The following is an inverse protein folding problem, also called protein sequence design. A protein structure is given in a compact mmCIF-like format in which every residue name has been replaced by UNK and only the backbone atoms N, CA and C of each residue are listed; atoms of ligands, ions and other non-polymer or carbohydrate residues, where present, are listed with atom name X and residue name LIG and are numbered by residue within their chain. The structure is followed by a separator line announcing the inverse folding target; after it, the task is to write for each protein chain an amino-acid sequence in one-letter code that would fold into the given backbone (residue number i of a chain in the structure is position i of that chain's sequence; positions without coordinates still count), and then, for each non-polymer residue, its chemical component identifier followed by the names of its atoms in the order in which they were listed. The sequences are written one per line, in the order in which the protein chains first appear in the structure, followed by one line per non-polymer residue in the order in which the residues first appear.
data_IF_037255536806
#
_entry.id   IF_037255536806
#
_cell.length_a   1.000
_cell.length_b   1.000
_cell.length_c   1.000
_cell.angle_alpha   90.00
_cell.angle_beta   90.00
_cell.angle_gamma   90.00
#
_symmetry.space_group_name_H-M   'P 1'
#
loop_
_entity.id
_entity.type
_entity.pdbx_description
1 polymer ?
#
# COMPACT_ATOMS: atom_id res chain seq x y z
N UNK A 1 -2.68 -33.56 -6.58
CA UNK A 1 -3.45 -32.92 -5.43
C UNK A 1 -3.78 -31.06 -6.66
N UNK A 2 -4.94 -31.03 -6.66
CA UNK A 2 -5.08 -29.56 -6.72
C UNK A 2 -5.20 -28.89 -6.03
N UNK A 3 -5.19 -27.65 -6.16
CA UNK A 3 -5.11 -26.10 -4.96
C UNK A 3 -6.43 -25.51 -5.22
N UNK A 4 -7.57 -25.34 -5.28
CA UNK A 4 -8.46 -24.27 -5.40
C UNK A 4 -8.37 -23.40 -4.86
N UNK A 5 -8.72 -22.15 -5.49
CA UNK A 5 -8.46 -21.23 -5.02
C UNK A 5 -9.55 -20.57 -4.78
N UNK A 6 -10.60 -19.77 -3.87
CA UNK A 6 -11.51 -19.01 -3.14
C UNK A 6 -11.76 -17.78 -4.04
N UNK A 7 -12.67 -16.70 -4.15
CA UNK A 7 -12.38 -15.44 -4.44
C UNK A 7 -12.12 -14.88 -3.17
N UNK A 8 -11.19 -13.96 -3.60
CA UNK A 8 -10.46 -12.86 -2.25
C UNK A 8 -10.86 -11.49 -2.61
N UNK A 9 -11.17 -10.55 -2.03
CA UNK A 9 -11.46 -9.46 -1.92
C UNK A 9 -10.07 -8.48 -1.22
N UNK A 10 -9.82 -7.46 -2.31
CA UNK A 10 -8.38 -6.60 -1.81
C UNK A 10 -9.46 -5.72 -0.90
N UNK A 11 -8.45 -4.93 -0.01
CA UNK A 11 -9.41 -3.65 0.54
C UNK A 11 -9.19 -2.30 -0.03
N UNK A 12 -8.01 -2.43 -1.00
CA UNK A 12 -7.87 -1.28 -1.61
C UNK A 12 -6.97 -1.73 -3.32
N UNK A 13 -7.85 -1.66 -4.23
CA UNK A 13 -6.71 -1.97 -5.15
C UNK A 13 -6.14 -0.24 -6.13
N UNK A 14 -5.57 0.24 -6.07
CA UNK A 14 -5.35 1.96 -6.68
C UNK A 14 -4.58 1.26 -8.08
N UNK A 15 -4.72 2.53 -8.92
CA UNK A 15 -4.43 2.28 -10.26
C UNK A 15 -3.92 3.58 -10.62
N UNK A 16 -2.82 4.28 -10.78
CA UNK A 16 -2.30 5.49 -11.25
C UNK A 16 -3.01 5.66 -13.03
N UNK A 17 -3.70 7.35 -12.82
CA UNK A 17 -3.47 7.47 -13.93
C UNK A 17 -2.37 7.84 -15.04
N UNK A 18 -2.07 8.05 -16.21
CA UNK A 18 -1.37 8.39 -16.81
C UNK A 18 -1.53 10.15 -16.58
N UNK A 19 -0.65 10.64 -16.50
CA UNK A 19 -1.25 12.17 -16.32
C UNK A 19 -1.66 12.74 -15.00
N UNK A 20 -1.15 13.57 -14.11
CA UNK A 20 0.03 15.19 -14.38
C UNK A 20 0.69 15.04 -13.54
N UNK A 21 2.22 15.69 -14.06
CA UNK A 21 3.16 16.32 -13.27
C UNK A 21 3.19 17.43 -12.34
N UNK A 22 1.93 16.88 -11.75
CA UNK A 22 2.06 17.82 -10.31
C UNK A 22 3.00 17.76 -9.40
N UNK A 23 4.03 18.49 -9.58
CA UNK A 23 4.99 18.82 -8.70
C UNK A 23 4.34 18.42 -7.23
N UNK A 24 5.07 16.92 -6.53
CA UNK A 24 4.56 16.37 -5.54
C UNK A 24 4.96 16.61 -4.05
N UNK A 25 5.24 18.16 -4.08
CA UNK A 25 6.14 18.32 -2.83
C UNK A 25 5.54 18.16 -1.39
N UNK A 26 4.16 17.65 -1.35
CA UNK A 26 3.35 18.10 -0.30
C UNK A 26 2.47 16.10 0.22
N UNK A 27 3.07 15.22 -0.50
CA UNK A 27 1.60 14.12 -0.67
C UNK A 27 2.41 12.92 0.50
N UNK A 28 3.55 13.18 1.01
CA UNK A 28 4.81 12.13 1.88
C UNK A 28 4.29 10.52 1.30
N UNK A 29 4.17 9.91 2.40
CA UNK A 29 4.44 8.22 1.87
C UNK A 29 3.19 7.90 0.71
N UNK A 30 2.60 8.62 1.09
CA UNK A 30 1.10 8.02 0.32
C UNK A 30 1.73 8.09 -1.79
N UNK A 31 1.78 9.28 -1.38
CA UNK A 31 2.28 9.80 -3.19
C UNK A 31 3.61 8.87 -3.65
N UNK A 32 4.44 8.28 -2.64
CA UNK A 32 5.50 7.69 -3.20
C UNK A 32 5.20 6.08 -3.42
N UNK A 33 4.18 5.84 -2.67
CA UNK A 33 3.53 4.14 -3.07
C UNK A 33 2.47 4.27 -4.08
N UNK A 34 1.82 4.94 -4.73
CA UNK A 34 0.87 4.84 -5.29
C UNK A 34 1.32 5.13 -6.68
N UNK A 35 2.58 5.60 -7.12
CA UNK A 35 3.64 6.04 -8.01
C UNK A 35 3.11 4.58 -9.49
N UNK A 36 2.62 3.44 -8.76
CA UNK A 36 2.46 2.23 -9.99
C UNK A 36 1.44 1.84 -9.23
N UNK A 37 0.93 1.04 -10.10
CA UNK A 37 -0.36 -0.17 -9.58
C UNK A 37 -0.48 -0.82 -7.69
N UNK A 38 -0.95 -0.47 -7.39
CA UNK A 38 -1.12 -0.93 -6.02
C UNK A 38 -1.91 -1.51 -5.13
N UNK A 39 -1.70 -2.46 -4.17
CA UNK A 39 -2.89 -3.38 -3.51
C UNK A 39 -2.52 -2.24 -2.09
N UNK A 40 -3.25 -2.24 -1.26
CA UNK A 40 -3.36 -1.31 0.06
C UNK A 40 -3.72 -2.19 1.27
N UNK A 41 -3.57 -2.88 2.17
CA UNK A 41 -4.16 -3.60 3.02
C UNK A 41 -3.94 -3.11 4.34
N UNK A 42 -4.72 -2.24 5.22
CA UNK A 42 -4.72 -1.55 6.21
C UNK A 42 -5.11 -2.30 7.01
N UNK A 43 -4.04 -2.71 8.61
CA UNK A 43 -4.62 -3.62 9.86
C UNK A 43 -4.47 -2.16 10.65
N UNK A 44 -5.97 -2.84 11.89
CA UNK A 44 -6.06 -2.27 12.87
C UNK A 44 -4.91 -2.51 14.39
N UNK A 45 -4.40 -3.91 13.96
CA UNK A 45 -3.84 -4.45 15.02
C UNK A 45 -2.24 -5.26 14.02
N UNK A 46 -1.62 -5.21 14.98
CA UNK A 46 -0.55 -6.14 14.04
C UNK A 46 -0.74 -7.66 13.35
N UNK A 47 -0.45 -7.52 12.28
CA UNK A 47 -1.16 -8.72 11.60
C UNK A 47 -0.35 -9.76 12.06
N UNK A 48 -1.06 -11.56 11.89
CA UNK A 48 -0.28 -12.25 12.02
C UNK A 48 -0.07 -13.22 10.68
N UNK A 49 0.62 -14.05 10.97
CA UNK A 49 1.79 -14.47 9.87
C UNK A 49 1.00 -15.06 9.06
N UNK A 50 0.15 -15.42 9.23
CA UNK A 50 -1.53 -16.53 8.14
C UNK A 50 -1.63 -14.77 7.28
N UNK A 51 -2.41 -13.63 8.17
CA UNK A 51 -2.68 -12.39 7.36
C UNK A 51 -1.58 -11.75 6.44
N UNK A 52 -0.29 -11.84 6.57
CA UNK A 52 0.85 -11.54 6.14
C UNK A 52 0.95 -12.48 4.39
N UNK A 53 0.60 -13.59 4.53
CA UNK A 53 0.47 -14.66 3.27
C UNK A 53 -0.55 -14.70 2.82
N UNK A 54 -1.47 -14.36 3.11
CA UNK A 54 -3.35 -14.24 2.69
C UNK A 54 -2.46 -13.30 1.85
N UNK A 55 -2.27 -11.53 2.50
CA UNK A 55 -2.11 -10.47 1.52
C UNK A 55 -1.14 -10.59 0.59
N UNK A 56 -0.24 -11.24 0.44
CA UNK A 56 0.72 -11.64 -0.11
C UNK A 56 -0.05 -13.16 -1.46
N UNK A 57 -0.28 -13.88 -1.51
CA UNK A 57 -1.41 -15.03 -1.66
C UNK A 57 -2.49 -13.61 -3.07
N UNK A 58 -3.29 -12.61 -2.21
CA UNK A 58 -4.32 -11.84 -2.91
C UNK A 58 -3.09 -11.07 -3.82
N UNK A 59 -2.14 -10.82 -3.60
CA UNK A 59 -1.55 -10.16 -4.71
C UNK A 59 -0.78 -11.21 -6.07
N UNK A 60 -0.36 -12.20 -5.25
CA UNK A 60 0.28 -13.05 -6.51
C UNK A 60 -0.93 -13.43 -7.44
N UNK A 61 -1.97 -13.40 -6.88
CA UNK A 61 -3.31 -14.16 -7.48
C UNK A 61 -3.81 -12.72 -8.64
N UNK A 62 -3.55 -11.42 -8.18
CA UNK A 62 -3.88 -10.27 -8.83
C UNK A 62 -2.91 -10.44 -10.08
N UNK A 63 -1.61 -10.65 -9.99
CA UNK A 63 -0.79 -10.47 -11.00
C UNK A 63 -0.46 -11.91 -11.92
N UNK A 64 -1.41 -12.91 -11.63
CA UNK A 64 -1.74 -14.27 -12.35
C UNK A 64 -2.88 -13.73 -13.05
N UNK A 65 -3.86 -12.64 -12.84
CA UNK A 65 -4.89 -12.71 -13.32
C UNK A 65 -4.31 -11.80 -15.02
N UNK A 66 -3.81 -10.45 -14.06
CA UNK A 66 -3.20 -9.62 -15.58
C UNK A 66 -2.53 -9.88 -16.59
N UNK A 67 -1.77 -10.91 -16.64
CA UNK A 67 -0.91 -11.82 -17.27
C UNK A 67 -1.63 -12.24 -18.45
N UNK A 68 -2.95 -12.91 -18.44
CA UNK A 68 -3.55 -13.56 -19.42
C UNK A 68 -4.34 -12.03 -20.38
N UNK A 69 -4.80 -11.09 -19.02
CA UNK A 69 -5.62 -9.89 -19.69
C UNK A 69 -4.80 -9.28 -20.96
N UNK A 70 -3.28 -9.17 -20.26
CA UNK A 70 -2.65 -7.92 -21.17
C UNK A 70 -1.93 -9.25 -22.24
N UNK A 71 -2.05 -10.16 -22.63
CA UNK A 71 -1.51 -11.36 -23.59
C UNK A 71 -2.78 -11.20 -24.41
N UNK A 72 -4.06 -11.25 -23.98
CA UNK A 72 -5.36 -10.79 -24.99
C UNK A 72 -5.57 -9.65 -26.20
N UNK A 73 -4.55 -8.69 -25.52
CA UNK A 73 -4.71 -7.47 -25.92
C UNK A 73 -3.43 -7.12 -26.38
N UNK A 74 -2.25 -8.32 -26.41
CA UNK A 74 -1.33 -8.48 -27.08
C UNK A 74 -0.03 -7.21 -26.49
N UNK A 75 -0.20 -6.87 -25.34
CA UNK A 75 0.04 -5.43 -24.33
C UNK A 75 1.58 -6.46 -23.77
N UNK A 76 2.77 -6.31 -23.57
CA UNK A 76 3.59 -6.98 -22.94
C UNK A 76 3.25 -6.07 -21.27
N UNK A 77 3.33 -6.89 -19.94
CA UNK A 77 3.05 -6.01 -19.05
C UNK A 77 4.75 -6.24 -18.33
N UNK A 78 5.23 -5.11 -18.39
CA UNK A 78 6.32 -5.50 -17.46
C UNK A 78 6.49 -5.52 -16.51
N UNK A 79 7.58 -5.96 -15.57
CA UNK A 79 7.62 -6.14 -14.12
C UNK A 79 7.28 -4.71 -13.26
N UNK A 80 7.91 -3.52 -14.04
CA UNK A 80 7.97 -2.27 -13.47
C UNK A 80 6.20 -1.73 -13.27
N UNK A 81 5.44 -1.97 -13.92
CA UNK A 81 4.12 -1.89 -14.09
C UNK A 81 3.53 -3.31 -13.46
N UNK A 82 3.67 -4.36 -12.65
CA UNK A 82 2.93 -5.12 -12.36
C UNK A 82 2.49 -4.31 -10.51
N UNK A 83 1.89 -4.95 -9.75
CA UNK A 83 0.92 -4.17 -8.93
C UNK A 83 2.15 -4.56 -7.69
N UNK A 84 2.17 -3.41 -6.69
CA UNK A 84 3.00 -3.84 -5.59
C UNK A 84 1.81 -3.44 -4.46
N UNK A 85 2.18 -4.70 -3.56
CA UNK A 85 1.28 -4.59 -2.29
C UNK A 85 2.24 -3.61 -0.99
N UNK A 86 0.62 -3.09 -0.49
CA UNK A 86 1.32 -2.83 1.30
C UNK A 86 0.58 -2.70 1.80
N UNK A 87 1.25 -3.14 3.21
CA UNK A 87 0.72 -3.98 4.22
C UNK A 87 0.71 -2.97 5.10
N UNK A 88 -0.44 -1.86 5.75
CA UNK A 88 -0.13 -0.36 6.55
C UNK A 88 -0.74 -0.96 8.13
N UNK A 89 0.23 -1.29 9.14
CA UNK A 89 0.31 -1.62 9.93
C UNK A 89 0.49 -0.85 11.46
N UNK A 90 -0.65 -0.83 12.38
CA UNK A 90 -0.24 -0.05 13.46
C UNK A 90 1.54 -0.18 14.29
N UNK A 91 2.06 -1.72 13.54
CA UNK A 91 3.16 -2.03 14.08
C UNK A 91 3.76 -3.18 13.76
N UNK A 92 4.48 -3.44 13.46
CA UNK A 92 5.22 -4.69 13.26
C UNK A 92 6.66 -5.25 13.93
N UNK A 93 6.43 -6.08 14.55
CA UNK A 93 7.22 -7.00 15.49
C UNK A 93 8.25 -6.87 14.70
N UNK A 94 9.74 -6.95 15.11
CA UNK A 94 11.18 -7.65 14.87
C UNK A 94 11.35 -9.08 14.08
N UNK A 95 10.50 -9.96 15.12
CA UNK A 95 10.34 -11.19 14.45
C UNK A 95 9.69 -11.80 13.49
N UNK A 96 8.30 -10.55 12.88
CA UNK A 96 7.51 -10.78 11.70
C UNK A 96 8.71 -10.17 11.08
N UNK A 97 9.09 -8.80 10.76
CA UNK A 97 9.76 -8.47 10.03
C UNK A 97 11.26 -9.31 9.43
N UNK A 98 11.95 -10.07 10.40
CA UNK A 98 12.65 -10.70 10.02
C UNK A 98 12.47 -11.91 9.68
N UNK A 99 11.18 -12.55 10.29
CA UNK A 99 10.65 -13.90 9.46
C UNK A 99 10.53 -13.75 7.94
N UNK A 100 10.05 -12.69 7.42
CA UNK A 100 9.69 -12.17 5.95
C UNK A 100 11.07 -11.85 5.09
N UNK A 101 11.90 -11.78 5.90
CA UNK A 101 13.34 -10.97 5.31
C UNK A 101 13.42 -9.58 4.98
N UNK A 102 11.85 -8.99 5.26
CA UNK A 102 11.66 -7.71 5.74
C UNK A 102 12.91 -6.61 5.92
N UNK A 103 13.42 -6.10 4.65
CA UNK A 103 14.71 -4.95 5.29
C UNK A 103 14.36 -3.45 5.01
N UNK A 104 14.66 -2.48 5.71
CA UNK A 104 14.42 -0.82 5.50
C UNK A 104 15.34 -0.62 4.91
N UNK A 105 15.22 0.02 3.86
CA UNK A 105 16.05 0.74 2.44
C UNK A 105 15.85 1.89 3.20
N UNK A 106 17.60 2.18 3.11
CA UNK A 106 17.95 3.59 3.45
C UNK A 106 17.64 4.62 2.35
N UNK A 107 16.89 4.42 1.30
CA UNK A 107 16.02 5.66 0.41
C UNK A 107 14.79 5.96 0.70
N UNK A 108 14.52 5.25 1.85
CA UNK A 108 12.96 5.05 2.49
C UNK A 108 12.94 5.87 3.48
N UNK A 109 11.91 6.17 4.23
CA UNK A 109 11.53 6.50 5.53
C UNK A 109 11.39 5.68 6.58
N UNK A 110 11.90 6.23 7.76
CA UNK A 110 12.16 5.04 9.12
C UNK A 110 10.85 4.70 9.12
N UNK A 111 10.67 3.35 9.20
CA UNK A 111 9.57 2.36 9.63
C UNK A 111 8.60 2.01 8.24
N UNK A 112 9.48 2.20 6.95
CA UNK A 112 9.15 1.40 5.78
C UNK A 112 10.16 0.52 5.68
N UNK A 113 9.20 -0.63 5.75
CA UNK A 113 10.32 -2.13 4.88
C UNK A 113 9.96 -2.84 3.87
N UNK A 114 10.79 -3.56 2.79
CA UNK A 114 10.64 -4.06 1.81
C UNK A 114 11.00 -5.97 1.96
N UNK A 115 10.03 -6.89 1.85
CA UNK A 115 10.08 -7.94 1.16
C UNK A 115 11.10 -7.82 0.06
N UNK A 116 11.72 -9.26 -0.31
CA UNK A 116 12.66 -9.45 -1.56
C UNK A 116 12.16 -8.94 -2.71
N UNK A 117 12.89 -8.50 -3.53
CA UNK A 117 12.20 -7.41 -4.57
C UNK A 117 10.94 -8.34 -5.42
N UNK A 118 11.44 -9.66 -5.40
CA UNK A 118 10.06 -10.28 -6.44
C UNK A 118 9.12 -10.35 -5.57
N UNK A 119 9.09 -10.70 -4.57
CA UNK A 119 7.42 -9.98 -3.57
C UNK A 119 6.63 -9.16 -3.97
N UNK A 120 7.33 -8.29 -4.60
CA UNK A 120 6.82 -6.77 -4.59
C UNK A 120 5.99 -6.35 -3.23
N UNK A 121 6.54 -6.25 -2.29
CA UNK A 121 5.82 -6.11 -1.16
C UNK A 121 6.97 -5.11 -0.17
N UNK A 122 6.18 -4.34 0.35
CA UNK A 122 5.81 -2.90 1.33
C UNK A 122 5.19 -3.14 2.70
N UNK A 123 6.07 -2.77 3.82
CA UNK A 123 4.73 -2.62 5.06
C UNK A 123 5.63 -1.15 5.81
N UNK A 124 4.68 -0.66 6.25
CA UNK A 124 4.40 0.57 6.44
C UNK A 124 4.31 0.14 8.17
N UNK A 125 5.12 0.44 8.88
CA UNK A 125 4.98 0.70 10.45
C UNK A 125 5.04 2.19 11.07
N UNK A 126 4.83 3.06 10.99
CA UNK A 126 4.41 4.30 11.44
C UNK A 126 5.06 4.78 13.03
N UNK A 127 4.43 3.79 13.67
CA UNK A 127 5.42 3.78 15.10
C UNK A 127 6.84 3.74 15.23
N UNK A 128 7.50 3.44 14.36
CA UNK A 128 8.69 3.52 14.40
C UNK A 128 9.08 4.99 13.08
N UNK A 129 8.28 5.03 12.40
CA UNK A 129 8.70 6.46 11.86
C UNK A 129 8.38 7.70 13.25
N UNK A 130 9.49 7.99 13.63
CA UNK A 130 9.29 9.53 13.98
C UNK A 130 9.08 10.31 12.76
N UNK A 131 7.52 10.62 12.60
CA UNK A 131 7.06 11.59 12.18
C UNK A 131 8.56 12.88 11.77
N UNK A 132 8.73 12.87 10.75
CA UNK A 132 9.90 14.22 10.14
C UNK A 132 8.52 15.84 10.58
N UNK A 133 9.40 16.39 11.47
CA UNK A 133 8.99 17.43 11.49
C UNK A 133 8.37 18.55 10.58
N UNK A 134 8.14 17.82 9.24
CA UNK A 134 7.43 18.42 8.42
C UNK A 134 5.84 17.77 8.19
N UNK A 135 6.13 16.34 8.56
CA UNK A 135 4.71 15.62 8.01
C UNK A 135 3.81 15.85 9.74
N UNK A 136 4.12 15.89 10.92
CA UNK A 136 3.54 17.04 11.82
C UNK A 136 3.01 17.82 11.62
N UNK A 137 3.93 18.68 11.12
CA UNK A 137 3.19 20.49 10.97
C UNK A 137 1.79 19.97 9.64
N UNK A 138 1.91 19.40 8.88
CA UNK A 138 0.87 19.14 7.67
C UNK A 138 -0.48 18.32 8.57
N UNK A 139 -0.08 17.40 9.54
CA UNK A 139 -1.21 16.83 10.13
C UNK A 139 -2.08 17.93 10.91
N UNK A 140 -1.30 18.65 11.70
CA UNK A 140 -1.72 19.56 12.59
C UNK A 140 -2.41 20.99 11.84
N UNK A 141 -1.70 21.30 10.46
CA UNK A 141 -2.40 22.11 9.87
C UNK A 141 -4.10 21.16 9.05
N UNK A 142 -3.85 19.99 9.03
CA UNK A 142 -5.06 19.42 8.56
C UNK A 142 -6.57 19.41 9.74
N UNK A 143 -5.60 19.25 10.85
CA UNK A 143 -6.29 19.44 12.04
C UNK A 143 -7.42 20.47 12.32
N UNK A 144 -6.67 21.82 12.13
CA UNK A 144 -6.85 23.02 12.40
C UNK A 144 -7.74 23.48 11.05
N UNK A 145 -7.90 23.03 10.05
CA UNK A 145 -8.46 23.29 8.93
C UNK A 145 -9.45 22.73 9.10
N UNK A 146 -10.26 21.56 9.39
CA UNK A 146 -11.10 20.60 9.43
C UNK A 146 -11.78 20.96 10.48
N UNK A 147 -11.42 21.99 11.79
CA UNK A 147 -11.82 23.17 12.63
C UNK A 147 -12.36 23.76 12.40
N UNK A 148 -12.89 24.28 11.10
CA UNK A 148 -12.84 25.26 10.38
C UNK A 148 -14.15 25.38 9.09
N UNK A 149 -14.41 24.21 9.18
CA UNK A 149 -15.19 24.15 7.77
C UNK A 149 -16.84 23.57 8.07
N UNK A 150 -17.42 24.85 7.88
CA UNK A 150 -19.14 24.25 8.39
C UNK A 150 -19.62 23.18 8.22
N UNK A 151 -20.34 22.14 8.40
CA UNK A 151 -20.82 21.30 8.07
C UNK A 151 -21.96 21.25 7.01
N UNK A 152 -21.33 20.31 6.37
CA UNK A 152 -22.25 19.79 5.17
C UNK A 152 -23.09 19.03 5.34
N UNK A 153 -24.56 18.85 5.04
CA UNK A 153 -25.51 18.14 5.20
C UNK A 153 -25.46 17.21 4.58
N UNK A 154 -25.20 15.82 5.21
CA UNK A 154 -25.43 14.84 4.20
C UNK A 154 -27.22 14.37 3.61
N UNK A 155 -27.12 14.52 2.08
CA UNK A 155 -28.29 13.97 1.83
C UNK A 155 -28.22 12.51 1.66
N UNK A 156 -29.16 11.85 2.65
CA UNK A 156 -29.62 10.30 2.10
C UNK A 156 -30.72 10.28 0.96
N UNK A 157 -30.75 9.71 0.05
CA UNK A 157 -31.72 9.76 -0.56
C UNK A 157 -32.16 7.99 -0.48
N UNK A 158 -33.85 8.25 -0.39
CA UNK A 158 -34.63 6.69 -0.95
C UNK A 158 -35.34 7.69 -1.91
#
# INVERSE_FOLDING_TARGET
MEIPGEARQADVYFVPKPQSTTSSTTLGLLSRITTTPCLLEPFRNPPTLTEIRNCLLKLLLLQANLQPLAKRDNITLPETQLPQLWILVPSASKKTLNGFAACQKTSWLKGVYHLPAHLKTGIDDPDLAVLDAGEKAAIILAEQQEANTVPIKRVYGI
#
